data_IF_944745246152
#
_entry.id   IF_944745246152
#
_cell.length_a   1.000
_cell.length_b   1.000
_cell.length_c   1.000
_cell.angle_alpha   90.00
_cell.angle_beta   90.00
_cell.angle_gamma   90.00
#
_symmetry.space_group_name_H-M   'P 1'
#
loop_
_entity.id
_entity.type
_entity.pdbx_description
1 polymer ?
#
# COMPACT_ATOMS: atom_id res chain seq x y z
N UNK A 1 8.72 0.20 -11.18
CA UNK A 1 8.39 -0.11 -10.11
C UNK A 1 7.51 -1.59 -10.61
N UNK A 2 7.15 -2.76 -9.77
CA UNK A 2 6.94 -4.13 -10.12
C UNK A 2 5.56 -4.14 -10.19
N UNK A 3 4.20 -4.57 -9.64
CA UNK A 3 3.58 -4.34 -9.15
C UNK A 3 3.32 -5.75 -9.01
N UNK A 4 3.16 -6.35 -7.27
CA UNK A 4 3.13 -8.16 -7.38
C UNK A 4 2.17 -8.29 -5.58
N UNK A 5 2.27 -9.55 -5.96
CA UNK A 5 1.20 -9.79 -4.35
C UNK A 5 2.35 -10.17 -3.42
N UNK A 6 1.69 -9.68 -2.40
CA UNK A 6 2.74 -9.73 -1.04
C UNK A 6 3.44 -11.29 -0.61
N UNK A 7 4.40 -11.45 -1.39
CA UNK A 7 5.15 -13.04 -1.46
C UNK A 7 6.15 -13.14 -1.81
N UNK A 8 7.36 -13.67 -0.63
CA UNK A 8 8.58 -13.87 -0.68
C UNK A 8 9.23 -14.24 -2.60
N UNK A 9 8.37 -15.45 -2.67
CA UNK A 9 8.89 -16.07 -4.19
C UNK A 9 8.80 -14.42 -5.15
N UNK A 10 7.66 -13.79 -5.21
CA UNK A 10 7.67 -12.98 -5.66
C UNK A 10 8.61 -11.59 -5.97
N UNK A 11 9.02 -11.34 -4.73
CA UNK A 11 9.99 -10.35 -4.19
C UNK A 11 11.64 -11.32 -4.76
N UNK A 12 11.75 -12.24 -4.74
CA UNK A 12 12.85 -13.35 -5.00
C UNK A 12 13.13 -13.08 -6.65
N UNK A 13 11.79 -13.12 -7.27
CA UNK A 13 11.73 -13.19 -8.48
C UNK A 13 12.29 -11.69 -9.13
N UNK A 14 11.75 -10.73 -8.20
CA UNK A 14 12.08 -9.09 -8.58
C UNK A 14 12.88 -9.13 -8.52
N UNK A 15 13.98 -9.32 -7.34
CA UNK A 15 15.67 -9.28 -7.30
C UNK A 15 16.16 -9.74 -8.46
N UNK A 16 15.86 -10.49 -9.59
CA UNK A 16 17.01 -10.85 -10.67
C UNK A 16 16.33 -10.44 -11.60
N UNK A 17 15.14 -9.62 -11.83
CA UNK A 17 15.06 -8.58 -13.39
C UNK A 17 15.66 -6.88 -12.98
N UNK A 18 16.17 -6.73 -11.59
CA UNK A 18 17.20 -5.51 -11.92
C UNK A 18 16.22 -4.27 -11.57
N UNK A 19 14.94 -4.67 -11.14
CA UNK A 19 14.21 -3.68 -10.72
C UNK A 19 14.95 -2.81 -9.51
N UNK A 20 14.47 -1.54 -9.26
CA UNK A 20 14.49 -1.10 -7.96
C UNK A 20 13.40 -1.13 -6.73
N UNK A 21 12.26 -1.18 -7.55
CA UNK A 21 11.17 -0.96 -6.23
C UNK A 21 10.29 -1.91 -6.87
N UNK A 22 9.40 -2.28 -5.40
CA UNK A 22 7.85 -2.63 -6.19
C UNK A 22 7.35 -2.00 -5.19
N UNK A 23 5.81 -2.30 -6.16
CA UNK A 23 4.43 -1.66 -4.97
C UNK A 23 3.22 -3.32 -4.95
N UNK A 24 3.26 -3.11 -3.25
CA UNK A 24 2.70 -4.55 -3.21
C UNK A 24 1.17 -4.44 -3.46
N UNK A 25 0.53 -5.41 -3.87
CA UNK A 25 -1.18 -5.50 -4.08
C UNK A 25 -2.14 -5.55 -2.44
N UNK A 26 -2.56 -4.59 -2.43
CA UNK A 26 -2.93 -4.18 -0.69
C UNK A 26 -4.17 -4.75 -1.27
N UNK A 27 -5.08 -5.34 -2.07
CA UNK A 27 -6.22 -5.46 -2.45
C UNK A 27 -6.81 -6.72 -1.61
N UNK A 28 -6.16 -7.78 -1.33
CA UNK A 28 -6.72 -8.48 -0.70
C UNK A 28 -6.92 -8.26 1.41
N UNK A 29 -6.08 -7.30 1.86
CA UNK A 29 -6.73 -6.62 3.22
C UNK A 29 -7.34 -6.09 2.67
N UNK A 30 -7.99 -5.15 1.57
CA UNK A 30 -9.14 -4.33 1.36
C UNK A 30 -10.37 -5.14 1.20
N UNK A 31 -10.27 -6.29 0.72
CA UNK A 31 -11.65 -6.95 0.41
C UNK A 31 -11.81 -7.91 1.84
N UNK A 32 -10.91 -7.89 2.92
CA UNK A 32 -11.03 -9.22 3.99
C UNK A 32 -11.98 -8.71 4.78
N UNK A 33 -13.29 -9.49 5.00
CA UNK A 33 -14.60 -8.82 5.80
C UNK A 33 -14.42 -9.33 7.07
N UNK A 34 -13.76 -9.90 7.54
CA UNK A 34 -13.19 -9.71 9.04
C UNK A 34 -12.02 -9.84 9.73
N UNK A 35 -12.24 -9.17 10.82
CA UNK A 35 -11.18 -8.87 11.78
C UNK A 35 -10.00 -9.65 11.55
N UNK A 36 -10.14 -11.10 11.63
CA UNK A 36 -8.90 -12.20 11.61
C UNK A 36 -8.34 -12.13 10.14
N UNK A 37 -9.21 -11.94 9.26
CA UNK A 37 -8.75 -12.19 7.58
C UNK A 37 -8.03 -10.35 7.57
N UNK A 38 -8.56 -9.32 7.90
CA UNK A 38 -7.77 -7.69 7.38
C UNK A 38 -6.54 -7.98 8.50
N UNK A 39 -6.48 -8.56 10.21
CA UNK A 39 -4.70 -8.62 10.01
C UNK A 39 -4.22 -9.55 9.51
N UNK A 40 -4.25 -10.84 9.08
CA UNK A 40 -3.95 -11.77 8.48
C UNK A 40 -3.27 -11.09 7.33
N UNK A 41 -3.80 -10.40 6.41
CA UNK A 41 -3.40 -9.68 5.07
C UNK A 41 -2.59 -8.24 5.55
N UNK A 42 -2.84 -7.91 6.61
CA UNK A 42 -1.92 -6.96 6.77
C UNK A 42 -0.71 -7.27 7.27
N UNK A 43 -0.89 -8.11 8.63
CA UNK A 43 0.67 -8.40 8.70
C UNK A 43 1.65 -8.95 7.54
N UNK A 44 0.88 -10.01 6.51
CA UNK A 44 1.67 -10.72 5.31
C UNK A 44 2.14 -9.54 4.44
N UNK A 45 0.99 -8.30 4.51
CA UNK A 45 1.95 -6.94 3.86
C UNK A 45 3.36 -6.53 4.38
N UNK A 46 2.97 -6.13 5.75
CA UNK A 46 4.51 -6.04 6.53
C UNK A 46 5.45 -6.48 6.76
N UNK A 47 5.02 -7.75 6.72
CA UNK A 47 6.35 -8.72 6.86
C UNK A 47 7.12 -8.53 5.46
N UNK A 48 6.38 -8.52 4.42
CA UNK A 48 6.88 -8.75 3.02
C UNK A 48 7.04 -7.35 2.38
N UNK A 49 6.80 -6.55 3.29
CA UNK A 49 7.24 -4.94 2.95
C UNK A 49 9.22 -5.06 3.60
N UNK A 50 9.20 -5.05 4.97
CA UNK A 50 9.98 -5.27 5.99
C UNK A 50 11.23 -5.98 4.96
N UNK A 51 10.52 -7.50 4.13
CA UNK A 51 11.58 -8.46 4.14
C UNK A 51 12.33 -7.92 2.39
N UNK A 52 11.25 -6.97 1.48
CA UNK A 52 11.51 -6.48 0.72
C UNK A 52 12.41 -5.11 0.58
N UNK A 53 12.57 -4.44 1.70
CA UNK A 53 13.42 -3.59 1.72
C UNK A 53 14.66 -3.63 2.51
N UNK A 54 14.56 -4.86 3.44
CA UNK A 54 16.08 -6.08 3.89
C UNK A 54 16.56 -6.19 2.01
N UNK A 55 16.35 -6.63 1.34
CA UNK A 55 16.29 -6.84 -0.05
C UNK A 55 17.15 -5.77 -1.30
N UNK A 56 16.60 -4.51 -0.09
CA UNK A 56 17.28 -3.60 -0.90
C UNK A 56 16.62 -2.75 -2.19
N UNK A 57 15.23 -3.39 -1.98
CA UNK A 57 14.01 -2.83 -2.90
C UNK A 57 13.33 -1.56 -2.15
N UNK A 58 13.07 -0.90 -2.98
CA UNK A 58 11.95 0.68 -2.44
C UNK A 58 10.57 -0.09 -2.46
N UNK A 59 9.69 -0.03 -1.63
CA UNK A 59 7.97 -0.34 -1.11
C UNK A 59 7.15 0.23 -1.10
N UNK A 60 6.75 0.22 -2.53
CA UNK A 60 5.42 1.21 -2.49
C UNK A 60 4.34 0.25 -2.28
N UNK A 61 2.94 1.26 -1.85
CA UNK A 61 1.42 0.11 -2.07
C UNK A 61 0.17 1.21 -2.21
N UNK A 62 -0.86 0.93 -2.84
CA UNK A 62 -1.88 1.56 -3.10
C UNK A 62 -3.13 0.88 -3.67
N UNK A 63 -3.01 -0.31 -3.94
CA UNK A 63 -4.46 -1.22 -4.12
C UNK A 63 -5.14 -1.62 -3.59
N UNK A 64 -6.93 -0.78 -3.82
CA UNK A 64 -7.75 -1.16 -2.67
C UNK A 64 -7.87 0.03 -1.35
N UNK A 65 -6.83 0.60 -1.29
CA UNK A 65 -6.69 1.65 -0.05
C UNK A 65 -7.54 3.14 -0.51
N UNK A 66 -8.32 3.47 0.97
CA UNK A 66 -9.49 4.08 1.16
C UNK A 66 -9.21 4.71 2.73
N UNK A 67 -9.98 6.10 2.50
CA UNK A 67 -9.67 6.78 3.52
C UNK A 67 -9.67 5.92 5.51
N UNK A 68 -10.15 5.06 5.31
CA UNK A 68 -10.37 4.17 6.74
C UNK A 68 -9.22 3.49 6.69
N UNK A 69 -8.63 2.65 5.93
CA UNK A 69 -7.64 1.41 5.81
C UNK A 69 -6.11 2.16 5.64
N UNK A 70 -6.52 2.96 4.75
CA UNK A 70 -4.71 3.69 4.72
C UNK A 70 -3.85 4.04 5.29
N UNK A 71 -4.21 4.39 6.78
CA UNK A 71 -3.55 4.52 7.90
C UNK A 71 -2.39 3.22 8.41
N UNK A 72 -3.07 2.57 8.39
CA UNK A 72 -2.16 0.90 8.75
C UNK A 72 -1.07 0.95 7.68
N UNK A 73 -1.35 0.81 6.53
CA UNK A 73 -0.44 0.76 5.86
C UNK A 73 0.66 1.83 5.52
N UNK A 74 0.06 3.22 5.46
CA UNK A 74 1.42 4.26 5.89
C UNK A 74 2.26 4.19 7.12
N UNK A 75 1.54 3.62 7.77
CA UNK A 75 2.55 3.73 8.93
C UNK A 75 3.41 2.45 9.13
N UNK A 76 3.74 1.43 8.10
CA UNK A 76 4.79 0.54 7.75
C UNK A 76 5.78 1.26 7.76
N UNK A 77 6.87 1.31 8.42
CA UNK A 77 8.08 1.51 8.22
C UNK A 77 8.78 1.37 7.13
N UNK A 78 9.47 2.66 6.63
CA UNK A 78 10.16 2.26 5.28
C UNK A 78 9.33 2.60 3.97
N UNK A 79 8.00 2.28 4.05
CA UNK A 79 7.11 2.17 2.82
C UNK A 79 7.34 3.75 2.61
N UNK A 80 7.46 3.48 0.89
CA UNK A 80 7.95 4.36 -0.29
C UNK A 80 7.07 5.51 -0.76
N UNK A 81 6.01 5.46 -1.77
CA UNK A 81 4.54 6.01 -2.05
C UNK A 81 3.40 4.98 -1.86
N UNK A 82 2.34 5.94 -1.85
CA UNK A 82 0.99 5.30 -1.83
C UNK A 82 0.51 5.67 -3.28
N UNK A 83 -0.14 4.70 -4.20
CA UNK A 83 -0.57 4.74 -5.29
C UNK A 83 -2.01 4.86 -5.11
N UNK A 84 -2.85 5.71 -4.92
CA UNK A 84 -4.31 5.38 -4.45
C UNK A 84 -5.34 6.43 -5.15
N UNK A 85 -5.96 5.21 -5.90
CA UNK A 85 -7.17 6.19 -7.61
C UNK A 85 -8.13 5.99 -7.24
N UNK A 86 -9.21 5.03 -7.13
CA UNK A 86 -10.68 4.99 -7.22
C UNK A 86 -10.92 5.45 -5.87
N UNK A 87 -11.02 4.73 -4.85
CA UNK A 87 -11.09 6.09 -3.41
C UNK A 87 -11.43 7.82 -3.25
N UNK A 88 -10.17 7.93 -3.91
CA UNK A 88 -10.08 9.56 -4.32
C UNK A 88 -10.96 9.92 -5.09
N UNK A 89 -10.99 9.47 -6.38
CA UNK A 89 -12.23 9.96 -7.19
C UNK A 89 -13.39 9.86 -6.58
N UNK A 90 -13.77 9.19 -6.26
CA UNK A 90 -15.13 8.28 -5.68
C UNK A 90 -15.72 9.26 -4.83
N UNK A 91 -14.69 9.83 -3.72
CA UNK A 91 -14.42 10.78 -3.11
C UNK A 91 -14.56 12.32 -3.78
N UNK A 92 -13.91 12.35 -4.52
CA UNK A 92 -13.78 13.80 -5.13
C UNK A 92 -15.16 14.22 -6.04
N UNK A 93 -16.08 13.16 -6.15
CA UNK A 93 -17.62 13.04 -7.27
C UNK A 93 -18.11 14.38 -6.30
N UNK A 94 -18.24 13.56 -4.93
CA UNK A 94 -19.02 14.83 -3.84
C UNK A 94 -18.87 15.95 -3.66
N UNK A 95 -16.93 15.84 -3.34
CA UNK A 95 -16.33 17.28 -2.46
C UNK A 95 -15.30 17.69 -3.25
N UNK A 96 -15.30 17.59 -4.69
CA UNK A 96 -14.15 18.05 -5.20
C UNK A 96 -13.00 17.41 -4.92
N UNK A 97 -12.00 17.08 -6.34
CA UNK A 97 -10.99 16.48 -6.15
C UNK A 97 -9.75 17.70 -4.76
N UNK A 98 -9.41 18.57 -4.94
CA UNK A 98 -8.41 18.88 -4.12
C UNK A 98 -9.26 19.09 -2.41
N UNK A 99 -10.01 18.79 -2.16
CA UNK A 99 -10.49 18.40 -0.54
C UNK A 99 -10.46 16.75 -0.60
N UNK A 100 -10.80 15.96 -1.43
CA UNK A 100 -10.54 14.12 -1.47
C UNK A 100 -8.63 14.17 -1.46
N UNK A 101 -8.06 14.80 -2.20
CA UNK A 101 -6.42 14.88 -2.06
C UNK A 101 -6.01 15.21 -0.49
N UNK A 102 -6.01 16.38 -0.27
CA UNK A 102 -5.65 16.97 0.81
C UNK A 102 -6.22 16.24 1.98
N UNK A 103 -7.89 15.62 2.12
CA UNK A 103 -7.83 14.76 3.04
C UNK A 103 -7.04 12.97 3.07
N UNK A 104 -6.98 12.92 2.16
CA UNK A 104 -6.27 11.44 2.10
C UNK A 104 -4.62 11.83 2.30
N UNK A 105 -3.95 13.18 1.97
CA UNK A 105 -2.88 13.35 2.47
C UNK A 105 -3.12 13.42 4.48
N UNK A 106 -3.89 13.93 4.76
CA UNK A 106 -4.10 13.35 6.03
C UNK A 106 -4.27 12.94 7.46
N UNK A 107 -4.92 11.75 6.22
CA UNK A 107 -4.98 10.41 6.40
C UNK A 107 -3.39 9.53 6.53
N UNK A 108 -2.86 9.94 5.41
CA UNK A 108 -1.52 9.57 5.38
C UNK A 108 -0.77 9.70 6.32
N UNK A 109 -0.97 10.75 7.60
CA UNK A 109 -0.19 11.72 8.31
C UNK A 109 0.91 12.32 7.84
N UNK A 110 0.87 13.30 7.05
CA UNK A 110 1.64 14.64 6.26
C UNK A 110 2.73 14.58 6.69
N UNK A 111 3.63 13.77 7.23
CA UNK A 111 5.25 13.62 7.63
C UNK A 111 6.00 13.58 6.08
N UNK A 112 6.18 14.59 5.81
CA UNK A 112 7.39 14.86 4.92
C UNK A 112 8.87 14.68 5.96
#
# INVERSE_FOLDING_TARGET
SLFIDPGKKQIDAVKKTGAKAIELHTGAYDRATTRLRTEKEFHKIKDMAIYAQKCGLTVHAGHGLKYHNTVRIANIKGMGELNIGHSIISYAVFYGLEKAVKDMLKVIGGKR
#
